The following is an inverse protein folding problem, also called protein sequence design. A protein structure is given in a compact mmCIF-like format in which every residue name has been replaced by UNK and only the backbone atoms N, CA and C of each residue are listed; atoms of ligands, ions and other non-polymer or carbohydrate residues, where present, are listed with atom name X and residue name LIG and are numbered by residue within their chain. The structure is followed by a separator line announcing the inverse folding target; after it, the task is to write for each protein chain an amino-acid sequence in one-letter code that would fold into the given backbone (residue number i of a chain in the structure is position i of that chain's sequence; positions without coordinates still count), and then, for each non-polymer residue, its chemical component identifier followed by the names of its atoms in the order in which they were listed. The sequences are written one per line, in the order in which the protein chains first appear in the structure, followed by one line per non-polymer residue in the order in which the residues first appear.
data_IF_611898352061
#
_entry.id   IF_611898352061
#
_cell.length_a   1.000
_cell.length_b   1.000
_cell.length_c   1.000
_cell.angle_alpha   90.00
_cell.angle_beta   90.00
_cell.angle_gamma   90.00
#
_symmetry.space_group_name_H-M   'P 1'
#
loop_
_entity.id
_entity.type
_entity.pdbx_description
1 polymer ?
#
# COMPACT_ATOMS: atom_id res chain seq x y z
N UNK A 1 2.26 3.69 23.46
CA UNK A 1 2.31 5.02 22.89
C UNK A 1 3.40 5.41 23.00
N UNK A 2 3.67 5.51 21.70
CA UNK A 2 4.81 6.93 21.61
C UNK A 2 4.62 8.28 20.93
N UNK A 3 5.00 8.95 21.68
CA UNK A 3 4.24 10.54 21.56
C UNK A 3 4.10 10.68 20.39
N UNK A 4 3.29 11.59 19.53
CA UNK A 4 3.75 11.72 17.76
C UNK A 4 4.75 13.10 17.47
N UNK A 5 4.71 13.62 18.58
CA UNK A 5 6.44 14.26 18.25
C UNK A 5 7.96 13.74 18.27
N UNK A 6 8.07 12.74 19.40
CA UNK A 6 9.06 12.00 19.23
C UNK A 6 9.17 11.37 17.46
N UNK A 7 7.80 10.64 17.24
CA UNK A 7 7.85 9.47 16.09
C UNK A 7 8.25 10.62 14.73
N UNK A 8 7.44 12.01 14.76
CA UNK A 8 8.50 13.13 13.51
C UNK A 8 9.33 13.10 13.74
N UNK A 9 10.24 12.97 14.79
CA UNK A 9 11.67 13.81 15.01
C UNK A 9 12.43 12.66 14.32
N UNK A 10 12.24 11.46 14.57
CA UNK A 10 13.46 10.10 14.09
C UNK A 10 12.72 10.46 13.06
N UNK A 11 11.57 10.26 11.80
CA UNK A 11 11.32 10.46 10.72
C UNK A 11 11.79 11.22 10.31
N UNK A 12 12.16 12.65 10.58
CA UNK A 12 12.58 13.97 10.34
C UNK A 12 14.48 13.64 10.24
N UNK A 13 15.17 13.12 11.23
CA UNK A 13 16.02 12.85 11.04
C UNK A 13 16.70 12.06 10.19
N UNK A 14 15.82 10.52 9.77
CA UNK A 14 16.14 9.78 9.14
C UNK A 14 15.86 10.25 7.04
N UNK A 15 14.47 10.78 6.76
CA UNK A 15 14.75 11.39 5.70
C UNK A 15 15.64 12.53 5.18
N UNK A 16 15.89 13.37 6.38
CA UNK A 16 17.37 14.39 5.96
C UNK A 16 18.52 13.99 5.43
N UNK A 17 18.41 12.55 5.57
CA UNK A 17 19.89 11.72 5.19
C UNK A 17 19.62 11.36 3.82
N UNK A 18 18.27 11.68 3.36
CA UNK A 18 18.11 10.99 2.01
C UNK A 18 18.74 12.73 1.15
N UNK A 19 19.29 11.89 -0.04
CA UNK A 19 19.68 12.99 -1.09
C UNK A 19 18.57 13.65 -1.59
N UNK A 20 18.52 14.95 -1.92
CA UNK A 20 17.72 15.77 -2.56
C UNK A 20 16.27 16.39 -1.62
N UNK A 21 16.29 15.82 -0.42
CA UNK A 21 14.95 15.82 0.14
C UNK A 21 15.65 16.94 0.75
N UNK A 22 14.47 18.18 1.30
CA UNK A 22 13.84 19.03 2.20
C UNK A 22 13.04 18.69 3.27
N UNK A 23 13.61 18.31 4.24
CA UNK A 23 12.56 17.99 5.49
C UNK A 23 12.17 19.09 6.40
N UNK A 24 10.87 19.92 6.58
CA UNK A 24 10.42 20.52 7.50
C UNK A 24 9.65 20.31 8.15
N UNK A 25 9.44 20.33 9.46
CA UNK A 25 8.15 20.30 10.19
C UNK A 25 7.36 21.31 10.53
N UNK A 26 6.08 20.89 10.30
CA UNK A 26 5.06 21.83 10.51
C UNK A 26 4.45 21.14 12.32
N UNK A 27 4.02 22.42 12.58
CA UNK A 27 3.01 21.81 13.79
C UNK A 27 2.12 20.69 14.22
N UNK A 28 2.09 20.18 13.12
CA UNK A 28 1.04 19.07 12.77
C UNK A 28 1.40 17.74 12.14
N UNK A 29 2.85 17.78 11.52
CA UNK A 29 3.50 16.45 10.82
C UNK A 29 4.80 16.98 10.21
N UNK A 30 4.91 16.48 9.17
CA UNK A 30 6.44 16.89 8.26
C UNK A 30 5.83 17.30 6.83
N UNK A 31 6.52 17.78 6.67
CA UNK A 31 5.94 18.62 5.08
C UNK A 31 8.06 18.26 4.58
N UNK A 32 7.66 17.46 3.18
CA UNK A 32 9.15 16.93 3.01
C UNK A 32 8.85 16.99 1.18
N UNK A 33 10.03 18.05 0.83
CA UNK A 33 9.76 18.75 -0.79
C UNK A 33 11.32 17.74 -1.16
N UNK A 34 11.07 16.96 -2.08
CA UNK A 34 11.99 16.32 -3.28
C UNK A 34 11.78 17.26 -4.65
N UNK A 35 12.50 17.06 -5.55
CA UNK A 35 12.55 17.73 -6.75
C UNK A 35 11.24 17.16 -7.71
N UNK A 36 10.95 16.41 -7.51
CA UNK A 36 9.38 16.20 -8.09
C UNK A 36 7.92 16.14 -7.44
N UNK A 37 8.11 15.92 -6.08
CA UNK A 37 6.90 15.45 -5.24
C UNK A 37 6.92 16.61 -3.77
N UNK A 38 6.17 16.77 -3.65
CA UNK A 38 5.68 17.32 -2.02
C UNK A 38 4.96 16.35 -0.94
N UNK A 39 5.22 16.33 -0.15
CA UNK A 39 4.50 14.98 0.79
C UNK A 39 4.24 15.62 1.63
N UNK A 40 3.55 15.68 2.09
CA UNK A 40 2.74 15.47 3.69
C UNK A 40 2.22 14.54 4.85
N UNK A 41 3.35 14.59 5.77
CA UNK A 41 2.90 13.13 6.63
C UNK A 41 2.19 13.64 8.20
N UNK A 42 1.68 12.81 7.89
CA UNK A 42 0.48 13.26 9.49
C UNK A 42 -0.17 12.20 10.06
N UNK A 43 -0.38 12.56 11.72
CA UNK A 43 -0.42 11.37 12.64
C UNK A 43 -2.03 11.75 12.40
N UNK A 44 -3.04 10.88 12.46
CA UNK A 44 -4.36 10.49 12.51
C UNK A 44 -4.49 9.35 13.27
N UNK A 45 -5.65 8.92 13.38
CA UNK A 45 -6.65 8.13 14.55
C UNK A 45 -7.67 7.75 13.24
N UNK A 46 -8.12 6.56 12.89
CA UNK A 46 -8.26 5.95 11.88
C UNK A 46 -9.80 4.67 12.83
N UNK A 47 -10.99 4.56 12.77
CA UNK A 47 -11.96 3.68 13.08
C UNK A 47 -11.41 2.01 12.51
N UNK A 48 -11.81 1.40 12.96
CA UNK A 48 -11.19 0.18 11.87
C UNK A 48 -13.12 -0.68 11.47
N UNK A 49 -12.60 -1.32 10.46
CA UNK A 49 -13.68 -2.19 9.86
C UNK A 49 -13.91 -2.94 9.78
N UNK A 50 -15.04 -3.84 9.13
CA UNK A 50 -14.92 -5.22 8.82
C UNK A 50 -14.71 -5.75 9.77
N UNK A 51 -13.28 -6.57 10.70
CA UNK A 51 -13.12 -7.61 11.07
C UNK A 51 -12.89 -6.69 12.60
N UNK A 52 -11.92 -5.70 12.20
CA UNK A 52 -11.86 -4.40 13.04
C UNK A 52 -12.46 -3.17 14.15
N UNK A 53 -14.13 -3.77 13.76
CA UNK A 53 -15.00 -2.96 13.71
C UNK A 53 -15.19 -3.17 15.64
N UNK A 54 -14.97 -1.15 16.08
CA UNK A 54 -15.50 -0.72 17.42
C UNK A 54 -13.76 -0.38 17.57
N UNK A 55 -12.90 -0.99 17.27
CA UNK A 55 -11.55 -0.30 17.68
C UNK A 55 -10.94 0.83 16.75
N UNK A 56 -9.98 1.55 17.48
CA UNK A 56 -9.44 2.85 17.08
C UNK A 56 -7.94 2.97 16.79
N UNK A 57 -7.44 2.94 15.71
CA UNK A 57 -6.28 2.42 14.96
C UNK A 57 -5.35 4.05 14.96
N UNK A 58 -4.47 4.23 15.81
CA UNK A 58 -3.31 5.10 15.51
C UNK A 58 -2.69 5.13 14.36
N UNK A 59 -2.20 6.02 13.61
CA UNK A 59 -1.88 6.03 11.92
C UNK A 59 -1.22 7.22 11.44
N UNK A 60 -0.68 6.63 10.69
CA UNK A 60 0.65 7.87 9.76
C UNK A 60 -0.54 7.98 8.62
N UNK A 61 -0.61 9.32 7.88
CA UNK A 61 -1.05 9.32 6.87
C UNK A 61 -0.13 10.52 5.82
N UNK A 62 0.42 9.59 4.62
CA UNK A 62 1.32 9.52 3.48
C UNK A 62 0.28 10.38 2.92
N UNK A 63 0.51 11.83 2.09
CA UNK A 63 -0.19 12.84 0.94
C UNK A 63 0.97 12.75 0.37
N UNK A 64 1.05 12.72 -0.99
CA UNK A 64 2.35 12.96 -1.94
C UNK A 64 1.50 13.45 -3.18
N UNK A 65 2.10 14.88 -3.64
CA UNK A 65 1.61 15.45 -4.69
C UNK A 65 2.50 15.64 -5.53
N UNK A 66 2.66 15.50 -6.98
CA UNK A 66 3.26 15.69 -8.06
C UNK A 66 3.72 16.82 -8.22
N UNK A 67 4.89 17.70 -7.82
CA UNK A 67 5.14 18.79 -8.50
C UNK A 67 5.39 19.02 -10.06
N UNK A 68 5.03 19.88 -10.82
CA UNK A 68 4.79 20.33 -12.40
C UNK A 68 3.09 20.27 -12.32
N UNK A 69 2.91 21.17 -13.40
CA UNK A 69 1.24 21.37 -13.82
C UNK A 69 0.83 20.36 -14.61
N UNK A 70 0.77 19.00 -13.33
CA UNK A 70 -0.06 17.82 -14.13
C UNK A 70 -1.36 18.33 -13.63
N UNK A 71 -2.20 18.26 -14.27
CA UNK A 71 -3.86 17.63 -14.26
C UNK A 71 -3.86 16.98 -13.74
N UNK A 72 -5.13 16.96 -12.51
CA UNK A 72 -5.56 15.80 -12.15
C UNK A 72 -6.60 14.74 -13.47
N UNK A 73 -6.39 13.20 -13.15
CA UNK A 73 -7.11 12.43 -13.86
C UNK A 73 -8.53 12.33 -13.61
N UNK A 74 -9.44 13.34 -14.30
CA UNK A 74 -10.96 13.60 -13.76
C UNK A 74 -12.07 12.55 -13.55
N UNK A 75 -11.47 11.34 -14.11
CA UNK A 75 -12.36 10.40 -14.57
C UNK A 75 -11.72 9.09 -13.30
N UNK A 76 -12.83 7.97 -13.15
CA UNK A 76 -12.36 7.06 -11.82
C UNK A 76 -11.53 6.17 -13.40
N UNK A 77 -12.26 5.55 -14.43
CA UNK A 77 -11.73 4.80 -14.93
C UNK A 77 -10.26 5.25 -15.40
N UNK A 78 -9.77 6.32 -15.61
CA UNK A 78 -8.60 6.66 -15.66
C UNK A 78 -7.35 5.99 -14.99
N UNK A 79 -7.92 6.30 -13.67
CA UNK A 79 -7.19 6.06 -12.21
C UNK A 79 -7.19 4.37 -12.15
N UNK A 80 -8.51 3.81 -12.14
CA UNK A 80 -8.48 2.38 -11.91
C UNK A 80 -8.03 1.16 -13.18
N UNK A 81 -7.98 2.14 -14.20
CA UNK A 81 -7.57 0.95 -14.83
C UNK A 81 -6.41 1.14 -15.85
N UNK A 82 -5.81 2.48 -15.11
CA UNK A 82 -4.09 2.91 -15.82
C UNK A 82 -3.45 3.56 -14.82
N UNK A 83 -3.22 4.12 -13.78
CA UNK A 83 -2.87 4.98 -12.91
C UNK A 83 -2.22 4.20 -11.48
N UNK A 84 -3.67 3.30 -11.10
CA UNK A 84 -3.62 2.87 -9.60
C UNK A 84 -2.63 1.37 -10.24
N UNK A 85 -2.88 1.07 -11.47
CA UNK A 85 -2.20 -0.16 -12.24
C UNK A 85 -0.42 -0.16 -12.23
N UNK A 86 0.11 1.24 -12.17
CA UNK A 86 1.39 1.06 -12.41
C UNK A 86 1.81 1.89 -11.09
N UNK A 87 0.95 2.58 -10.33
CA UNK A 87 1.44 3.04 -8.91
C UNK A 87 1.70 1.28 -8.12
N UNK A 88 3.53 2.08 -7.67
CA UNK A 88 4.28 1.19 -6.99
C UNK A 88 3.97 0.85 -5.42
N UNK A 89 3.16 2.07 -4.93
CA UNK A 89 3.23 2.48 -3.55
C UNK A 89 2.46 3.35 -3.54
N UNK A 90 1.07 3.36 -2.60
CA UNK A 90 -0.16 4.00 -2.76
C UNK A 90 -0.68 4.29 -3.96
N UNK A 91 -2.01 4.88 -3.44
CA UNK A 91 -3.01 5.24 -4.20
C UNK A 91 -3.23 6.29 -4.97
N UNK A 92 -3.70 6.42 -6.32
CA UNK A 92 -4.27 7.98 -6.72
C UNK A 92 -5.68 8.36 -5.76
N UNK A 93 -5.76 9.13 -4.94
CA UNK A 93 -6.89 9.41 -4.61
C UNK A 93 -8.22 10.17 -5.63
N UNK A 94 -9.26 10.17 -5.06
CA UNK A 94 -10.12 10.88 -5.94
C UNK A 94 -10.02 12.27 -5.35
N UNK A 95 -10.27 13.31 -6.69
CA UNK A 95 -10.17 14.49 -5.23
C UNK A 95 -10.80 14.96 -4.59
N UNK A 96 -11.08 15.63 -3.56
CA UNK A 96 -12.22 16.14 -2.52
C UNK A 96 -13.01 16.60 -3.38
N UNK A 97 -14.55 16.87 -2.91
CA UNK A 97 -15.54 17.96 -3.59
C UNK A 97 -14.69 19.17 -3.14
N UNK A 98 -14.37 20.08 -4.10
CA UNK A 98 -14.09 21.59 -3.80
C UNK A 98 -12.52 21.65 -3.99
N UNK A 99 -12.10 20.47 -3.33
CA UNK A 99 -10.31 20.80 -3.85
C UNK A 99 -10.08 21.26 -5.16
N UNK A 100 -8.35 21.77 -5.00
CA UNK A 100 -7.82 21.91 -6.36
C UNK A 100 -7.68 20.83 -6.35
N UNK A 101 -7.83 21.02 -8.29
CA UNK A 101 -7.51 19.28 -9.13
C UNK A 101 -6.11 18.92 -9.39
N UNK A 102 -5.66 18.53 -7.95
CA UNK A 102 -4.12 17.73 -7.67
C UNK A 102 -4.39 16.43 -8.01
N UNK A 103 -3.04 16.04 -8.41
CA UNK A 103 -3.02 14.71 -8.15
C UNK A 103 -2.72 14.26 -7.03
N UNK A 104 -3.03 13.27 -6.17
CA UNK A 104 -2.43 13.07 -5.13
C UNK A 104 -2.82 11.61 -4.75
N UNK A 105 -1.39 11.17 -4.53
CA UNK A 105 -1.34 10.13 -4.24
C UNK A 105 -1.13 9.69 -2.58
N UNK A 106 -2.00 8.78 -2.35
CA UNK A 106 -2.47 8.03 -1.08
C UNK A 106 -1.66 7.12 -0.22
N UNK A 107 -1.03 6.94 1.07
CA UNK A 107 -1.41 5.72 1.86
C UNK A 107 -1.01 6.16 3.21
N UNK A 108 -1.49 5.06 4.16
CA UNK A 108 -1.94 4.93 5.66
C UNK A 108 -1.40 4.05 6.12
N UNK A 109 -0.75 4.38 7.27
CA UNK A 109 0.15 3.31 8.49
C UNK A 109 -0.63 3.17 9.56
N UNK A 110 -1.28 2.09 9.99
CA UNK A 110 -1.49 1.84 11.51
C UNK A 110 -0.76 1.48 12.20
N UNK A 111 -0.24 2.46 13.59
CA UNK A 111 0.29 1.66 14.23
C UNK A 111 -0.22 0.99 15.01
N UNK A 112 -0.08 -0.29 15.09
CA UNK A 112 -0.45 -1.37 15.82
C UNK A 112 0.51 -2.50 16.13
N UNK A 113 0.52 -3.57 17.14
CA UNK A 113 1.16 -5.04 17.18
C UNK A 113 1.59 -5.79 16.18
N UNK A 114 0.89 -5.36 15.70
CA UNK A 114 1.82 -6.23 13.98
C UNK A 114 2.24 -5.39 12.81
N UNK A 115 2.28 -4.33 12.98
CA UNK A 115 2.77 -2.98 12.45
C UNK A 115 3.51 -2.67 13.55
N UNK A 116 4.48 -2.56 14.48
CA UNK A 116 5.29 -1.48 15.62
C UNK A 116 5.34 -0.93 14.70
N UNK A 117 5.60 1.34 15.30
CA UNK A 117 6.47 1.73 15.08
C UNK A 117 7.65 1.73 14.47
N UNK A 118 8.49 1.25 15.36
CA UNK A 118 10.15 0.64 15.42
C UNK A 118 9.83 -0.60 15.20
N UNK A 119 11.04 -1.42 14.21
CA UNK A 119 10.71 -0.58 13.02
C UNK A 119 10.12 -0.29 11.75
N UNK A 120 9.12 -1.09 11.92
CA UNK A 120 7.91 -1.19 10.87
C UNK A 120 7.42 -0.36 10.13
N UNK A 121 6.68 0.10 11.09
CA UNK A 121 5.76 1.55 10.33
C UNK A 121 6.45 2.74 10.11
N UNK A 122 7.81 2.88 10.53
CA UNK A 122 9.20 3.73 10.35
C UNK A 122 9.07 3.66 8.99
N UNK A 123 9.86 2.41 8.65
CA UNK A 123 9.82 1.90 7.07
C UNK A 123 9.26 2.02 5.94
N UNK A 124 8.19 1.24 6.34
CA UNK A 124 6.76 1.83 5.27
C UNK A 124 6.52 3.27 5.07
N UNK A 125 6.61 4.30 6.11
CA UNK A 125 5.86 5.43 6.52
C UNK A 125 7.19 6.12 5.18
N UNK A 126 8.53 6.09 5.38
CA UNK A 126 9.96 5.78 4.41
C UNK A 126 9.96 5.68 3.15
N UNK A 127 8.93 4.20 2.86
CA UNK A 127 8.56 3.80 1.55
C UNK A 127 7.99 4.36 0.83
N UNK A 128 6.39 4.79 1.79
CA UNK A 128 5.55 5.23 0.69
C UNK A 128 6.19 7.18 0.49
N UNK A 129 6.62 8.01 1.55
CA UNK A 129 7.62 8.94 1.11
C UNK A 129 8.36 8.86 -0.32
N UNK A 130 9.26 8.09 -0.13
CA UNK A 130 10.41 7.72 -0.87
C UNK A 130 10.21 7.16 -2.33
N UNK A 131 9.12 6.18 -2.57
CA UNK A 131 8.73 5.21 -3.90
C UNK A 131 6.96 6.10 -3.99
N UNK A 132 6.55 6.66 -3.73
CA UNK A 132 5.24 7.11 -3.91
C UNK A 132 5.52 8.38 -5.09
N UNK A 133 5.03 7.97 -5.84
CA UNK A 133 5.03 9.04 -7.88
C UNK A 133 6.49 8.94 -8.49
N UNK A 134 7.25 8.07 -7.47
CA UNK A 134 8.83 7.74 -7.99
C UNK A 134 8.90 6.93 -9.20
N UNK A 135 7.65 5.98 -9.46
CA UNK A 135 7.54 5.27 -11.12
C UNK A 135 6.69 6.14 -11.83
N UNK A 136 6.56 7.46 -11.39
CA UNK A 136 5.61 8.25 -12.65
C UNK A 136 7.08 9.14 -12.96
N UNK A 137 7.97 9.32 -12.53
CA UNK A 137 8.46 10.40 -13.02
C UNK A 137 9.55 9.39 -13.58
N UNK A 138 10.38 9.71 -14.69
CA UNK A 138 11.43 8.71 -15.87
C UNK A 138 12.72 8.73 -14.59
N UNK A 139 12.89 8.65 -13.57
CA UNK A 139 14.14 8.36 -13.03
C UNK A 139 14.82 7.00 -13.09
N UNK A 140 15.16 6.48 -13.34
CA UNK A 140 16.10 5.34 -13.39
C UNK A 140 17.39 5.55 -12.25
N UNK A 141 16.76 5.04 -11.07
CA UNK A 141 17.51 5.31 -10.06
C UNK A 141 18.66 4.30 -9.75
N UNK A 142 19.44 4.85 -9.73
CA UNK A 142 20.91 3.63 -9.96
C UNK A 142 21.12 2.64 -9.23
N UNK A 143 20.68 1.38 -9.55
CA UNK A 143 20.59 -0.09 -9.06
C UNK A 143 21.77 -0.46 -8.38
N UNK A 144 21.70 -0.50 -7.49
CA UNK A 144 22.89 -1.20 -6.60
C UNK A 144 22.19 -2.76 -6.07
N UNK A 145 22.86 -3.65 -7.40
CA UNK A 145 22.59 -5.38 -7.87
C UNK A 145 22.76 -5.98 -7.19
N UNK A 146 23.65 -5.73 -5.73
CA UNK A 146 24.03 -6.48 -4.61
C UNK A 146 23.03 -6.43 -3.11
N UNK A 147 22.73 -4.68 -3.10
CA UNK A 147 21.34 -4.67 -1.90
C UNK A 147 19.94 -5.59 -2.78
N UNK A 148 19.88 -5.56 -4.05
CA UNK A 148 18.64 -6.11 -4.74
C UNK A 148 18.55 -7.56 -4.03
N UNK A 149 19.89 -8.21 -4.47
CA UNK A 149 20.13 -9.62 -4.57
C UNK A 149 19.85 -10.09 -3.02
N UNK A 150 20.11 -8.91 -2.01
CA UNK A 150 20.26 -9.24 -0.66
C UNK A 150 18.93 -9.26 -0.28
N UNK A 151 18.17 -8.15 -0.63
CA UNK A 151 16.46 -7.98 -0.08
C UNK A 151 15.67 -9.16 -0.84
N UNK A 152 15.97 -9.68 -1.88
CA UNK A 152 15.08 -10.60 -2.13
C UNK A 152 15.61 -11.80 -1.63
N UNK A 153 17.39 -12.12 -0.90
CA UNK A 153 17.05 -13.15 -0.57
C UNK A 153 16.68 -13.27 1.07
N UNK A 154 16.58 -11.76 1.74
CA UNK A 154 15.76 -11.81 2.95
C UNK A 154 14.03 -12.32 2.61
N UNK A 155 13.60 -11.78 1.54
CA UNK A 155 11.81 -11.72 1.19
C UNK A 155 11.93 -13.62 0.84
N UNK A 156 12.68 -14.35 0.55
CA UNK A 156 12.54 -15.56 -0.43
C UNK A 156 12.37 -16.28 0.92
N UNK A 157 13.83 -15.90 2.01
CA UNK A 157 13.80 -16.79 3.30
C UNK A 157 12.56 -16.71 3.83
N UNK A 158 11.92 -14.72 4.34
CA UNK A 158 10.37 -15.03 4.99
C UNK A 158 9.32 -15.45 3.98
N UNK A 159 9.09 -16.07 2.51
CA UNK A 159 8.08 -16.85 1.88
C UNK A 159 7.96 -17.88 2.06
N UNK A 160 9.13 -18.75 2.30
CA UNK A 160 9.63 -20.05 2.62
C UNK A 160 9.41 -20.46 3.67
N UNK A 161 9.39 -19.75 4.55
CA UNK A 161 9.05 -19.84 6.32
C UNK A 161 7.37 -19.67 6.58
N UNK A 162 6.18 -18.83 5.68
CA UNK A 162 5.23 -18.91 6.21
C UNK A 162 4.66 -20.11 6.09
N UNK A 163 3.57 -19.66 7.30
CA UNK A 163 3.10 -21.63 7.56
C UNK A 163 1.90 -21.83 5.96
N UNK A 164 1.72 -23.32 5.73
CA UNK A 164 1.26 -23.60 4.75
C UNK A 164 -0.03 -23.18 5.38
N UNK A 165 -0.85 -23.44 6.21
CA UNK A 165 -1.93 -22.94 6.89
C UNK A 165 -2.10 -22.32 8.10
N UNK A 166 -2.33 -21.36 8.69
CA UNK A 166 -2.24 -20.58 9.96
C UNK A 166 -4.44 -20.14 9.95
N UNK A 167 -4.46 -20.87 11.00
CA UNK A 167 -6.11 -20.71 11.16
C UNK A 167 -6.64 -19.51 11.82
N UNK A 168 -7.85 -19.56 11.08
CA UNK A 168 -8.28 -18.16 10.75
C UNK A 168 -7.89 -16.53 9.77
N UNK A 169 -6.83 -17.28 9.03
CA UNK A 169 -6.14 -16.09 8.47
C UNK A 169 -5.82 -16.79 7.47
N UNK A 170 -4.97 -18.00 7.03
CA UNK A 170 -4.82 -18.31 5.28
C UNK A 170 -4.64 -19.57 5.16
N UNK A 171 -4.42 -20.15 3.92
CA UNK A 171 -3.85 -21.56 3.22
C UNK A 171 -3.42 -21.15 2.18
N UNK A 172 -2.18 -21.44 1.98
CA UNK A 172 -1.32 -21.48 1.13
C UNK A 172 -1.61 -22.52 0.14
N UNK A 173 -1.86 -22.01 -1.45
CA UNK A 173 -2.29 -22.88 -2.19
C UNK A 173 -1.21 -23.50 -3.06
N UNK A 174 -0.22 -22.75 -3.20
CA UNK A 174 1.00 -23.07 -4.15
C UNK A 174 1.75 -21.93 -3.29
N UNK A 175 3.37 -23.03 -3.59
CA UNK A 175 4.72 -22.41 -3.48
C UNK A 175 5.54 -22.95 -4.17
N UNK A 176 6.30 -21.77 -4.54
CA UNK A 176 7.61 -21.40 -5.24
C UNK A 176 8.69 -20.99 -4.37
N UNK A 177 10.19 -21.01 -4.78
CA UNK A 177 11.11 -20.48 -4.02
C UNK A 177 10.68 -18.70 -4.21
N UNK A 178 10.56 -18.36 -5.31
CA UNK A 178 10.25 -17.01 -5.49
C UNK A 178 8.83 -16.74 -5.34
N UNK A 179 7.87 -17.26 -5.16
CA UNK A 179 6.83 -16.76 -5.43
C UNK A 179 5.45 -18.17 -4.32
N UNK A 180 4.40 -16.71 -3.75
CA UNK A 180 3.85 -17.56 -3.08
C UNK A 180 2.07 -16.79 -3.48
N UNK A 181 1.01 -18.10 -3.21
CA UNK A 181 -0.63 -17.93 -3.56
C UNK A 181 -0.79 -18.63 -2.25
N UNK A 182 -1.65 -18.20 -1.75
CA UNK A 182 -2.60 -18.05 -0.54
C UNK A 182 -4.12 -17.62 -1.18
N UNK A 183 -4.87 -18.13 0.10
CA UNK A 183 -6.33 -17.69 0.03
C UNK A 183 -6.93 -17.80 1.35
N UNK A 184 -7.26 -16.30 1.89
CA UNK A 184 -7.85 -16.27 3.03
C UNK A 184 -8.76 -16.77 3.74
N UNK A 185 -8.70 -16.81 4.97
CA UNK A 185 -9.79 -17.40 5.56
C UNK A 185 -10.35 -16.48 6.39
N UNK A 186 -11.58 -17.12 7.15
CA UNK A 186 -12.53 -16.04 8.18
C UNK A 186 -13.61 -16.19 7.84
N UNK A 187 -14.48 -16.41 6.63
CA UNK A 187 -15.87 -16.80 6.84
C UNK A 187 -16.20 -16.73 5.04
N UNK A 188 -17.24 -16.97 4.75
CA UNK A 188 -17.81 -18.05 3.13
C UNK A 188 -17.61 -16.58 2.20
N UNK A 189 -17.64 -15.48 2.78
CA UNK A 189 -17.45 -14.21 2.02
C UNK A 189 -16.06 -14.47 0.95
N UNK A 190 -14.92 -14.97 1.90
CA UNK A 190 -13.86 -15.05 1.43
C UNK A 190 -13.77 -15.98 0.46
N UNK A 191 -14.43 -16.80 0.41
CA UNK A 191 -14.23 -17.57 -1.18
C UNK A 191 -14.39 -17.64 -2.00
N UNK A 192 -12.77 -17.67 -2.90
CA UNK A 192 -12.36 -17.64 -4.02
C UNK A 192 -11.68 -16.07 -4.76
N UNK A 193 -11.39 -15.52 -3.46
CA UNK A 193 -10.20 -14.44 -3.04
C UNK A 193 -8.64 -14.90 -3.01
N UNK A 194 -7.90 -14.43 -3.86
CA UNK A 194 -6.93 -15.04 -4.06
C UNK A 194 -5.35 -13.95 -3.26
N UNK A 195 -4.37 -14.36 -2.66
CA UNK A 195 -3.45 -13.60 -2.22
C UNK A 195 -2.45 -14.24 -3.12
N UNK A 196 -1.32 -13.18 -4.18
CA UNK A 196 0.34 -13.69 -4.57
C UNK A 196 1.34 -12.35 -4.03
N UNK A 197 1.83 -13.01 -3.72
CA UNK A 197 3.27 -12.68 -3.31
C UNK A 197 4.28 -13.40 -4.59
N UNK A 198 5.31 -12.65 -5.28
CA UNK A 198 5.91 -12.71 -5.92
C UNK A 198 7.49 -12.23 -6.12
N UNK A 199 8.57 -12.58 -6.26
CA UNK A 199 9.96 -11.76 -5.87
C UNK A 199 10.94 -12.10 -6.90
N UNK A 200 11.49 -10.64 -7.01
CA UNK A 200 12.40 -10.27 -8.64
C UNK A 200 11.77 -10.05 -10.11
N UNK A 201 10.30 -10.22 -9.93
CA UNK A 201 9.37 -9.72 -10.79
C UNK A 201 9.39 -8.11 -11.62
N UNK A 202 9.20 -8.51 -12.39
CA UNK A 202 9.25 -7.02 -12.98
C UNK A 202 8.23 -5.79 -12.72
N UNK A 203 8.45 -5.40 -11.64
CA UNK A 203 6.98 -4.59 -11.20
C UNK A 203 7.74 -2.75 -11.41
N UNK A 204 6.36 -2.08 -11.44
CA UNK A 204 6.16 -0.59 -11.35
C UNK A 204 7.91 -0.26 -10.39
N UNK A 205 7.76 -0.73 -9.28
CA UNK A 205 9.37 -0.53 -8.68
C UNK A 205 10.81 -0.84 -9.07
N UNK A 206 10.97 -1.96 -10.57
CA UNK A 206 11.74 -2.68 -10.54
C UNK A 206 11.40 -3.28 -10.19
N UNK A 207 12.61 -4.34 -9.85
CA UNK A 207 12.71 -6.07 -8.92
C UNK A 207 12.66 -5.70 -7.70
N UNK A 208 12.02 -6.64 -6.90
CA UNK A 208 11.35 -6.59 -5.78
C UNK A 208 10.12 -7.45 -5.19
N UNK A 209 9.80 -7.36 -4.05
CA UNK A 209 8.60 -7.90 -3.50
C UNK A 209 7.15 -7.31 -4.54
N UNK A 210 6.44 -8.02 -5.57
CA UNK A 210 5.28 -7.58 -5.39
C UNK A 210 3.91 -8.46 -5.14
N UNK A 211 3.33 -7.45 -4.62
CA UNK A 211 1.87 -8.47 -4.17
C UNK A 211 0.65 -8.06 -4.07
N UNK A 212 0.06 -8.89 -4.84
CA UNK A 212 -1.67 -8.72 -5.16
C UNK A 212 -2.57 -9.62 -4.55
N UNK A 213 -3.86 -8.52 -4.21
CA UNK A 213 -4.81 -9.43 -3.33
C UNK A 213 -6.08 -9.34 -4.37
N UNK A 214 -6.59 -10.08 -5.16
CA UNK A 214 -7.57 -10.23 -6.30
C UNK A 214 -8.87 -10.84 -5.19
N UNK A 215 -9.87 -10.00 -5.23
CA UNK A 215 -12.00 -10.44 -4.99
C UNK A 215 -11.83 -11.26 -6.77
N UNK A 216 -13.14 -12.59 -6.16
CA UNK A 216 -13.38 -13.65 -6.70
C UNK A 216 -14.63 -12.70 -7.51
N UNK A 217 -15.39 -11.54 -7.56
CA UNK A 217 -15.96 -11.00 -8.66
C UNK A 217 -15.60 -10.09 -9.28
N UNK A 218 -16.21 -10.77 -10.49
CA UNK A 218 -16.47 -9.69 -11.97
C UNK A 218 -17.17 -8.83 -12.03
N UNK A 219 -16.91 -7.80 -12.92
CA UNK A 219 -17.78 -6.54 -13.46
C UNK A 219 -18.31 -6.44 -14.55
N UNK A 220 -19.20 -6.58 -15.22
CA UNK A 220 -19.54 -6.35 -16.53
C UNK A 220 -19.68 -4.85 -16.97
N UNK A 221 -19.46 -4.22 -16.37
CA UNK A 221 -19.55 -2.68 -16.37
C UNK A 221 -18.25 -2.29 -15.98
N UNK A 222 -17.48 -1.68 -16.59
CA UNK A 222 -16.58 -1.28 -16.46
C UNK A 222 -16.09 0.60 -15.70
N UNK A 223 -17.25 1.05 -15.87
CA UNK A 223 -17.92 2.18 -15.28
C UNK A 223 -17.99 1.99 -13.84
N UNK A 224 -18.92 0.99 -13.62
CA UNK A 224 -19.06 0.47 -12.32
C UNK A 224 -17.77 -0.12 -11.21
N UNK A 225 -17.46 -1.01 -12.20
CA UNK A 225 -16.21 -1.06 -11.56
C UNK A 225 -14.87 0.08 -10.96
N UNK A 226 -14.93 0.88 -11.59
CA UNK A 226 -13.73 1.91 -12.14
C UNK A 226 -14.04 2.79 -10.42
N UNK A 227 -15.76 3.23 -10.06
CA UNK A 227 -16.05 3.68 -9.10
C UNK A 227 -15.52 2.56 -8.28
N UNK A 228 -16.36 1.54 -8.55
CA UNK A 228 -15.73 0.78 -7.39
C UNK A 228 -14.34 0.66 -6.35
N UNK A 229 -13.13 0.71 -7.51
CA UNK A 229 -12.24 0.65 -7.32
C UNK A 229 -11.24 2.11 -6.27
N UNK A 230 -12.46 3.06 -7.17
CA UNK A 230 -12.00 4.82 -6.26
C UNK A 230 -12.79 4.63 -4.87
N UNK A 231 -13.47 3.81 -4.61
CA UNK A 231 -14.93 4.33 -3.27
C UNK A 231 -13.51 3.18 -2.07
N UNK A 232 -13.00 1.80 -2.77
CA UNK A 232 -11.92 0.99 -2.30
C UNK A 232 -10.79 2.18 -1.42
N UNK A 233 -10.10 2.60 -2.85
CA UNK A 233 -9.08 3.58 -2.83
C UNK A 233 -9.20 4.69 -1.48
N UNK A 234 -10.45 4.85 -1.38
CA UNK A 234 -10.98 6.29 -0.37
C UNK A 234 -11.20 5.67 1.45
N UNK A 235 -11.58 4.07 1.16
CA UNK A 235 -11.95 3.50 2.17
C UNK A 235 -10.32 2.97 2.75
N UNK A 236 -9.27 2.76 2.16
CA UNK A 236 -8.38 2.45 2.86
C UNK A 236 -7.40 3.37 3.53
N UNK A 237 -7.56 4.67 2.79
CA UNK A 237 -7.40 6.18 3.49
C UNK A 237 -7.75 6.54 4.65
N UNK A 238 -9.08 6.02 4.98
CA UNK A 238 -10.27 6.67 5.43
C UNK A 238 -10.59 5.69 7.22
N UNK A 239 -10.45 4.77 6.70
CA UNK A 239 -10.65 3.85 7.57
C UNK A 239 -9.25 2.26 8.03
N UNK A 240 -9.46 1.69 9.20
CA UNK A 240 -8.49 0.26 9.19
C UNK A 240 -9.04 -0.79 8.43
N UNK A 241 -8.64 -1.17 7.40
CA UNK A 241 -8.54 -2.40 6.45
C UNK A 241 -8.16 -3.34 6.03
N UNK A 242 -7.72 -3.65 7.58
CA UNK A 242 -6.13 -4.92 7.24
C UNK A 242 -4.64 -3.51 7.23
N UNK A 243 -4.04 -3.57 7.84
CA UNK A 243 -2.79 -2.95 7.90
C UNK A 243 -2.15 -3.22 7.21
N UNK A 244 -0.91 -2.78 6.34
CA UNK A 244 -0.95 -1.10 6.18
C UNK A 244 -1.07 -1.14 5.10
N UNK A 245 -1.94 0.08 4.61
CA UNK A 245 -2.24 0.85 3.11
C UNK A 245 -1.25 1.57 2.85
N UNK A 246 -0.62 0.68 1.89
CA UNK A 246 0.86 1.05 0.88
C UNK A 246 0.63 0.95 -0.46
N UNK A 247 -0.61 0.23 -1.10
CA UNK A 247 -1.03 0.20 -2.04
C UNK A 247 -2.12 0.63 -2.94
N UNK A 248 -2.73 -0.12 -4.03
CA UNK A 248 -3.41 0.24 -4.49
C UNK A 248 -4.62 -0.44 -5.06
N UNK A 249 -5.81 -0.43 -5.16
CA UNK A 249 -6.77 -1.27 -5.55
C UNK A 249 -7.39 -0.86 -7.14
N UNK A 250 -6.93 -1.53 -7.92
CA UNK A 250 -7.09 -0.77 -9.74
C UNK A 250 -7.96 -2.40 -10.32
N UNK A 251 -8.33 -1.88 -11.75
CA UNK A 251 -9.48 -2.98 -12.62
C UNK A 251 -8.86 -3.78 -13.17
N UNK A 252 -8.98 -4.65 -13.09
CA UNK A 252 -8.48 -6.21 -14.66
C UNK A 252 -9.08 -5.62 -16.00
N UNK A 253 -8.17 -6.40 -16.90
CA UNK A 253 -8.88 -6.18 -18.45
C UNK A 253 -9.97 -7.39 -18.02
N UNK A 254 -9.69 -8.24 -17.29
CA UNK A 254 -10.62 -9.14 -17.51
C UNK A 254 -12.04 -8.60 -16.36
N UNK A 255 -12.45 -7.63 -15.92
CA UNK A 255 -13.24 -6.81 -15.14
C UNK A 255 -13.18 -7.41 -13.69
N UNK A 256 -11.98 -7.72 -13.20
CA UNK A 256 -11.86 -8.07 -11.44
C UNK A 256 -11.32 -6.55 -10.89
N UNK A 257 -11.49 -6.50 -9.63
CA UNK A 257 -11.09 -5.71 -8.62
C UNK A 257 -9.75 -6.69 -7.89
N UNK A 258 -8.56 -5.88 -8.28
CA UNK A 258 -7.26 -6.21 -7.33
C UNK A 258 -6.83 -4.90 -6.60
N UNK A 259 -6.25 -5.20 -5.52
CA UNK A 259 -4.88 -4.62 -4.54
C UNK A 259 -3.88 -4.81 -4.92
N UNK A 260 -3.00 -4.04 -5.12
CA UNK A 260 -1.14 -4.21 -5.56
C UNK A 260 -0.52 -3.63 -4.53
N UNK A 261 0.46 -4.21 -4.49
CA UNK A 261 1.63 -3.37 -3.82
C UNK A 261 3.04 -4.03 -4.71
N UNK A 262 3.77 -2.98 -5.01
CA UNK A 262 5.19 -2.79 -5.78
C UNK A 262 6.40 -2.51 -4.60
N UNK A 263 7.01 -3.38 -4.02
CA UNK A 263 8.13 -2.67 -2.99
C UNK A 263 9.75 -2.82 -3.58
N UNK A 264 10.62 -2.50 -3.96
CA UNK A 264 12.08 -2.31 -4.65
C UNK A 264 12.46 -3.33 -3.32
N UNK A 265 13.54 -4.07 -4.14
CA UNK A 265 13.91 -5.69 -3.49
C UNK A 265 15.29 -4.44 -2.39
N UNK A 266 15.91 -3.39 -2.68
CA UNK A 266 16.87 -2.73 -1.68
C UNK A 266 16.21 -2.38 -0.13
N UNK A 267 15.04 -2.98 0.34
CA UNK A 267 13.99 -2.42 1.00
C UNK A 267 13.93 -3.54 1.62
N UNK A 268 14.43 -4.78 1.41
CA UNK A 268 14.33 -6.35 1.61
C UNK A 268 14.72 -6.39 3.48
N UNK A 269 16.03 -5.50 3.59
CA UNK A 269 16.40 -6.06 4.89
C UNK A 269 15.57 -5.25 6.12
N UNK A 270 15.18 -4.27 5.59
CA UNK A 270 14.49 -3.32 6.55
C UNK A 270 12.96 -3.30 7.08
N UNK A 271 12.47 -4.51 5.56
CA UNK A 271 11.05 -4.64 5.98
C UNK A 271 10.94 -6.24 5.52
N UNK A 272 11.63 -6.74 6.13
CA UNK A 272 11.95 -8.36 6.46
C UNK A 272 10.87 -9.44 6.35
N UNK A 273 9.64 -8.58 7.51
CA UNK A 273 8.21 -9.78 7.61
C UNK A 273 7.31 -8.96 6.94
N UNK A 274 7.42 -7.79 5.62
CA UNK A 274 6.44 -7.74 5.00
C UNK A 274 5.47 -8.47 4.18
N UNK A 275 6.12 -9.27 3.55
CA UNK A 275 5.11 -10.60 3.02
C UNK A 275 4.64 -11.56 3.81
N UNK A 276 4.72 -11.60 5.36
CA UNK A 276 4.19 -11.46 6.14
C UNK A 276 3.06 -11.41 6.57
N UNK A 277 2.74 -10.09 6.97
CA UNK A 277 2.50 -8.46 7.21
C UNK A 277 0.91 -8.33 6.40
N UNK A 278 1.32 -8.26 4.60
CA UNK A 278 0.52 -8.25 3.51
C UNK A 278 -0.77 -9.63 4.17
N UNK A 279 0.00 -10.74 3.87
CA UNK A 279 -0.78 -11.89 4.01
C UNK A 279 -2.05 -11.86 5.63
N UNK A 280 -1.51 -11.63 6.62
CA UNK A 280 -1.96 -11.12 7.65
C UNK A 280 -3.05 -9.88 7.54
N UNK A 281 -2.93 -8.99 6.95
CA UNK A 281 -3.88 -7.96 6.35
C UNK A 281 -4.74 -8.29 5.20
N UNK A 282 -4.72 -9.51 4.50
CA UNK A 282 -5.45 -9.94 3.34
C UNK A 282 -7.03 -10.06 3.85
N UNK A 283 -7.16 -10.85 4.91
CA UNK A 283 -8.57 -11.25 5.54
C UNK A 283 -9.42 -9.88 5.76
N UNK A 284 -9.12 -8.82 6.62
CA UNK A 284 -9.84 -7.77 6.75
C UNK A 284 -9.99 -7.16 5.86
N UNK A 285 -8.62 -7.07 4.92
CA UNK A 285 -9.39 -6.43 3.66
C UNK A 285 -10.28 -6.41 2.27
N UNK A 286 -10.01 -7.88 2.02
CA UNK A 286 -11.12 -8.79 1.28
C UNK A 286 -12.23 -8.33 2.17
N UNK A 287 -12.50 -8.68 3.44
CA UNK A 287 -13.94 -8.42 3.69
C UNK A 287 -14.85 -7.44 3.91
N UNK A 288 -13.54 -6.18 4.33
CA UNK A 288 -13.80 -4.97 3.85
C UNK A 288 -14.40 -4.10 2.94
N UNK A 289 -13.42 -4.99 1.51
CA UNK A 289 -13.48 -4.72 0.30
C UNK A 289 -15.41 -5.04 -0.17
N UNK A 290 -15.76 -6.35 0.56
CA UNK A 290 -16.59 -7.61 -0.27
C UNK A 290 -17.65 -6.54 0.61
N UNK A 291 -17.66 -6.14 1.65
CA UNK A 291 -18.48 -5.27 2.74
C UNK A 291 -19.05 -4.16 1.48
N UNK A 292 -18.29 -3.40 1.29
CA UNK A 292 -18.60 -2.10 0.74
C UNK A 292 -19.05 -2.32 -0.76
N UNK A 293 -18.86 -3.02 -1.90
CA UNK A 293 -18.69 -3.78 -3.10
C UNK A 293 -20.40 -4.31 -2.23
N UNK A 294 -20.53 -4.93 -1.66
CA UNK A 294 -22.32 -5.30 -1.91
C UNK A 294 -23.46 -4.36 -1.00
N UNK A 295 -23.08 -3.72 -0.21
CA UNK A 295 -23.74 -2.68 0.02
C UNK A 295 -24.11 -1.65 -0.86
N UNK A 296 -23.99 -1.67 -1.68
CA UNK A 296 -24.17 -0.36 -2.76
C UNK A 296 -25.17 -1.11 -4.30
N UNK A 297 -25.10 -2.28 -4.30
CA UNK A 297 -26.15 -2.90 -5.02
C UNK A 297 -26.93 -4.01 -4.55
#
# INVERSE_FOLDING_TARGET
MVPSGMMFDELADLLAREPEMQVEADGEGLQITSRHTLTRVEAASVDGIGDDIGERFDSVVVRTELRGNLAMPSSPRIRSHRLNVASAVGAIQAPRPGARREMVIGSRICVDREVPWHPTGRDLVRLAVTEAGATRVDETRAVARHLERAGIGVWRNGVQSIAGVEPDRWRVVRRAPDALTAQPLGGPELRGVTVSLTLGSRSPAGRGLHYMLRLPRTFTDADELAAVCDALNTQEMLAATGSPHIGAWSATEEGGCRYQISVPARLGRRLQDLPRQLLEGSGGRATAAMQLSWANF
#
